data_IF_347846590753
#
_entry.id   IF_347846590753
#
_cell.length_a   1.000
_cell.length_b   1.000
_cell.length_c   1.000
_cell.angle_alpha   90.00
_cell.angle_beta   90.00
_cell.angle_gamma   90.00
#
_symmetry.space_group_name_H-M   'P 1'
#
loop_
_entity.id
_entity.type
_entity.pdbx_description
1 polymer ?
#
# COMPACT_ATOMS: atom_id res chain seq x y z
N UNK A 1 7.14 -2.66 10.99
CA UNK A 1 7.42 -2.17 9.56
C UNK A 1 7.44 -3.35 8.66
N UNK A 2 7.86 -3.27 7.35
CA UNK A 2 7.54 -4.21 6.58
C UNK A 2 7.73 -5.88 6.67
N UNK A 3 7.15 -6.84 5.99
CA UNK A 3 7.44 -7.94 6.75
C UNK A 3 8.80 -9.01 6.13
N UNK A 4 8.81 -8.20 5.36
CA UNK A 4 10.08 -8.62 4.95
C UNK A 4 11.47 -8.48 4.98
N UNK A 5 11.05 -7.75 6.25
CA UNK A 5 12.51 -7.65 7.33
C UNK A 5 12.58 -8.69 8.01
N UNK A 6 11.68 -9.63 8.04
CA UNK A 6 12.02 -10.63 8.52
C UNK A 6 12.67 -12.21 7.57
N UNK A 7 13.42 -12.22 8.39
CA UNK A 7 14.32 -13.72 7.55
C UNK A 7 13.67 -15.13 7.57
N UNK A 8 13.12 -15.19 8.63
CA UNK A 8 11.93 -16.55 8.47
C UNK A 8 11.29 -16.50 7.89
N UNK A 9 10.37 -15.20 7.30
CA UNK A 9 9.23 -15.05 6.41
C UNK A 9 9.69 -14.92 5.07
N UNK A 10 10.76 -14.39 5.01
CA UNK A 10 11.64 -14.33 3.81
C UNK A 10 11.41 -15.73 3.00
N UNK A 11 12.10 -16.53 3.71
CA UNK A 11 12.17 -18.17 3.51
C UNK A 11 11.04 -19.37 3.14
N UNK A 12 9.99 -18.35 3.90
CA UNK A 12 8.61 -19.02 3.32
C UNK A 12 7.99 -18.89 2.64
N UNK A 13 7.98 -17.41 2.10
CA UNK A 13 7.42 -17.00 0.70
C UNK A 13 8.31 -16.98 -0.45
N UNK A 14 7.91 -18.22 -1.01
CA UNK A 14 8.56 -18.98 -2.13
C UNK A 14 7.15 -19.11 -3.20
N UNK A 15 7.74 -19.03 -4.30
CA UNK A 15 6.70 -19.29 -5.68
C UNK A 15 6.84 -18.37 -6.38
N UNK A 16 6.44 -18.58 -7.82
CA UNK A 16 6.11 -17.42 -9.10
C UNK A 16 4.77 -18.00 -9.59
N UNK A 17 3.81 -16.84 -9.39
CA UNK A 17 2.02 -16.97 -10.33
C UNK A 17 2.66 -16.98 -11.63
N UNK A 18 2.54 -18.52 -12.66
CA UNK A 18 2.67 -18.59 -13.55
C UNK A 18 1.75 -17.29 -14.54
N UNK A 19 2.19 -17.05 -15.92
CA UNK A 19 1.05 -16.02 -16.16
C UNK A 19 -0.33 -17.24 -16.77
N UNK A 20 0.02 -18.44 -16.91
CA UNK A 20 -1.42 -19.27 -17.28
C UNK A 20 -2.41 -19.11 -15.99
N UNK A 21 -1.77 -18.86 -14.73
CA UNK A 21 -2.36 -18.90 -13.24
C UNK A 21 -2.95 -17.46 -13.49
N UNK A 22 -2.07 -16.31 -13.74
CA UNK A 22 -2.44 -14.88 -13.72
C UNK A 22 -3.85 -14.96 -14.36
N UNK A 23 -3.89 -15.36 -15.71
CA UNK A 23 -4.57 -15.60 -16.99
C UNK A 23 -6.12 -16.09 -16.31
N UNK A 24 -6.23 -17.11 -15.88
CA UNK A 24 -6.97 -17.92 -14.85
C UNK A 24 -7.77 -17.01 -13.91
N UNK A 25 -6.77 -16.90 -12.94
CA UNK A 25 -7.45 -15.72 -11.74
C UNK A 25 -7.80 -14.68 -12.19
N UNK A 26 -7.21 -14.00 -13.80
CA UNK A 26 -7.86 -12.62 -14.07
C UNK A 26 -9.26 -13.35 -14.52
N UNK A 27 -9.76 -13.99 -14.94
CA UNK A 27 -10.68 -14.46 -15.52
C UNK A 27 -12.18 -14.94 -14.47
N UNK A 28 -11.60 -15.18 -13.58
CA UNK A 28 -12.49 -15.58 -12.35
C UNK A 28 -12.80 -14.44 -11.30
N UNK A 29 -11.63 -13.56 -11.30
CA UNK A 29 -12.09 -12.67 -10.57
C UNK A 29 -12.06 -11.03 -11.11
N UNK A 30 -11.13 -10.61 -11.71
CA UNK A 30 -10.70 -9.42 -12.25
C UNK A 30 -12.28 -8.44 -12.78
N UNK A 31 -12.95 -9.12 -13.37
CA UNK A 31 -14.29 -8.51 -13.76
C UNK A 31 -15.26 -7.27 -12.56
N UNK A 32 -14.91 -8.02 -11.04
CA UNK A 32 -15.89 -7.84 -9.92
C UNK A 32 -14.48 -6.68 -9.84
N UNK A 33 -13.22 -6.55 -9.81
CA UNK A 33 -12.19 -5.43 -8.70
C UNK A 33 -12.44 -3.80 -9.33
N UNK A 34 -12.82 -3.57 -8.62
CA UNK A 34 -13.12 -1.81 -8.53
C UNK A 34 -11.52 -1.25 -8.54
N UNK A 35 -10.30 -2.13 -7.79
CA UNK A 35 -9.17 -1.84 -7.74
C UNK A 35 -8.22 -2.87 -7.76
N UNK A 36 -7.10 -3.08 -9.10
CA UNK A 36 -6.02 -4.16 -8.61
C UNK A 36 -5.07 -3.76 -8.00
N UNK A 37 -4.52 -4.00 -6.86
CA UNK A 37 -3.47 -3.53 -6.09
C UNK A 37 -2.01 -4.42 -6.21
N UNK A 38 -0.97 -3.99 -6.86
CA UNK A 38 0.27 -4.73 -7.32
C UNK A 38 1.36 -4.59 -5.74
N UNK A 39 1.59 -5.55 -5.40
CA UNK A 39 2.95 -5.40 -4.20
C UNK A 39 2.34 -5.51 -2.91
N UNK A 40 2.41 -4.65 -1.73
CA UNK A 40 2.10 -4.14 -0.63
C UNK A 40 2.45 -5.57 0.40
N UNK A 41 2.98 -6.55 -0.26
CA UNK A 41 3.69 -7.88 0.64
C UNK A 41 4.90 -7.93 0.46
N UNK A 42 5.60 -8.11 -0.67
CA UNK A 42 6.70 -8.34 -1.44
C UNK A 42 7.46 -6.98 -2.14
N UNK A 43 8.37 -6.66 -2.86
CA UNK A 43 8.81 -5.91 -3.64
C UNK A 43 8.23 -6.61 -5.75
N UNK A 44 7.23 -6.03 -5.61
CA UNK A 44 7.29 -6.54 -6.68
C UNK A 44 7.57 -6.22 -8.00
N UNK A 45 8.65 -5.46 -7.72
CA UNK A 45 9.82 -5.19 -9.11
C UNK A 45 10.68 -6.32 -9.49
N UNK A 46 10.66 -7.56 -8.53
CA UNK A 46 11.27 -9.40 -8.48
C UNK A 46 11.07 -9.95 -9.88
N UNK A 47 9.14 -9.57 -9.90
CA UNK A 47 8.88 -9.88 -10.84
C UNK A 47 8.69 -9.08 -12.56
N UNK A 48 9.32 -10.25 -13.35
CA UNK A 48 9.96 -9.68 -14.66
C UNK A 48 8.83 -9.03 -15.59
N UNK A 49 7.86 -9.99 -15.80
CA UNK A 49 6.54 -9.24 -16.19
C UNK A 49 5.78 -8.38 -15.92
N UNK A 50 5.82 -7.40 -14.90
CA UNK A 50 4.45 -6.46 -14.18
C UNK A 50 3.98 -5.43 -15.10
N UNK A 51 4.60 -5.58 -16.49
CA UNK A 51 3.36 -4.66 -17.30
C UNK A 51 2.52 -5.89 -17.72
N UNK A 52 2.54 -7.31 -17.90
CA UNK A 52 2.20 -7.74 -18.24
C UNK A 52 0.52 -7.85 -17.25
N UNK A 53 0.77 -7.65 -15.82
CA UNK A 53 -0.80 -7.58 -15.01
C UNK A 53 -1.25 -6.81 -15.46
N UNK A 54 -0.59 -5.69 -15.40
CA UNK A 54 -1.59 -3.93 -15.77
C UNK A 54 -2.16 -4.22 -17.07
N UNK A 55 -1.46 -4.57 -17.72
CA UNK A 55 -2.54 -5.22 -19.35
C UNK A 55 -3.67 -5.94 -19.09
N UNK A 56 -3.23 -6.82 -17.76
CA UNK A 56 -4.29 -8.03 -17.66
C UNK A 56 -5.30 -7.59 -17.02
N UNK A 57 -4.92 -6.49 -16.32
CA UNK A 57 -5.98 -5.53 -15.72
C UNK A 57 -6.94 -5.06 -16.32
N UNK A 58 -6.31 -3.78 -17.11
CA UNK A 58 -7.13 -3.14 -18.21
C UNK A 58 -8.06 -4.13 -19.20
N UNK A 59 -7.22 -5.26 -19.67
CA UNK A 59 -8.07 -6.15 -20.75
C UNK A 59 -9.60 -6.54 -19.70
N UNK A 60 -9.45 -6.62 -18.32
CA UNK A 60 -10.57 -7.10 -17.86
C UNK A 60 -11.53 -6.00 -16.91
N UNK A 61 -11.49 -4.45 -17.61
CA UNK A 61 -11.74 -2.88 -17.51
C UNK A 61 -11.56 -2.90 -15.82
N UNK A 62 -10.73 -3.69 -15.51
CA UNK A 62 -10.12 -2.66 -13.67
C UNK A 62 -10.36 -0.83 -13.92
N UNK A 63 -10.98 -0.53 -13.05
CA UNK A 63 -10.89 0.91 -13.26
C UNK A 63 -10.00 1.29 -12.51
N UNK A 64 -9.25 1.01 -11.62
CA UNK A 64 -7.88 1.89 -10.74
C UNK A 64 -6.40 0.46 -10.98
N UNK A 65 -5.41 0.06 -11.23
CA UNK A 65 -4.40 -0.25 -11.04
C UNK A 65 -3.48 0.58 -10.43
N UNK A 66 -2.78 0.22 -9.25
CA UNK A 66 -1.80 0.74 -8.45
C UNK A 66 -0.19 -0.42 -7.90
N UNK A 67 0.65 0.40 -8.22
CA UNK A 67 1.74 -0.60 -7.91
C UNK A 67 2.43 0.14 -6.63
N UNK A 68 2.80 -0.84 -5.70
CA UNK A 68 3.25 0.02 -4.40
C UNK A 68 4.67 -1.35 -4.31
N UNK A 69 5.95 -0.35 -4.26
CA UNK A 69 7.33 -0.43 -4.40
C UNK A 69 7.86 0.05 -3.61
N UNK A 70 9.36 -0.29 -3.60
CA UNK A 70 10.35 0.49 -3.39
C UNK A 70 10.94 0.97 -4.22
N UNK A 71 10.89 0.79 -5.79
CA UNK A 71 11.78 1.19 -6.93
C UNK A 71 13.04 0.82 -7.10
N UNK A 72 13.58 0.25 -6.22
CA UNK A 72 15.15 0.47 -6.12
C UNK A 72 15.34 -0.67 -7.40
N UNK A 73 14.75 -1.14 -8.03
CA UNK A 73 14.75 -2.10 -9.58
C UNK A 73 14.35 -2.28 -10.32
N UNK A 74 13.33 -0.27 -10.35
CA UNK A 74 12.70 -0.47 -11.65
C UNK A 74 13.44 0.43 -12.93
N UNK A 75 13.60 0.06 -13.60
CA UNK A 75 14.22 0.77 -15.00
C UNK A 75 13.26 1.59 -15.54
N UNK A 76 13.59 2.86 -16.10
CA UNK A 76 12.71 4.08 -16.84
C UNK A 76 11.87 3.37 -17.96
N UNK A 77 12.72 2.58 -18.89
CA UNK A 77 11.52 1.47 -19.64
C UNK A 77 11.14 0.85 -18.92
N UNK A 78 10.96 0.10 -17.91
CA UNK A 78 9.26 -0.54 -17.31
C UNK A 78 8.21 0.92 -16.40
N UNK A 79 8.77 1.88 -16.39
CA UNK A 79 8.20 2.46 -15.95
C UNK A 79 7.27 3.18 -17.05
N UNK A 80 8.04 3.38 -17.97
CA UNK A 80 7.40 3.89 -19.44
C UNK A 80 6.11 3.03 -19.84
N UNK A 81 6.76 1.91 -19.80
CA UNK A 81 5.91 0.55 -20.32
C UNK A 81 4.66 0.29 -19.31
N UNK A 82 4.99 0.48 -18.18
CA UNK A 82 3.72 0.43 -16.97
C UNK A 82 2.59 1.72 -17.39
N UNK A 83 3.40 2.30 -17.64
CA UNK A 83 2.02 4.13 -17.58
C UNK A 83 1.43 3.64 -19.18
N UNK A 84 2.25 3.23 -20.70
CA UNK A 84 1.39 3.21 -21.33
C UNK A 84 0.74 2.35 -21.19
N UNK A 85 1.13 1.04 -20.78
CA UNK A 85 -0.16 -0.44 -20.49
C UNK A 85 -1.11 0.22 -19.73
N UNK A 86 -1.01 1.45 -18.95
CA UNK A 86 -2.60 1.92 -18.22
C UNK A 86 -2.39 1.89 -16.53
N UNK A 87 -1.20 1.67 -15.98
CA UNK A 87 -1.09 2.27 -14.67
C UNK A 87 -1.53 3.37 -13.94
N UNK A 88 -2.82 2.88 -13.20
CA UNK A 88 -2.95 4.68 -12.84
C UNK A 88 -2.10 5.35 -11.63
N UNK A 89 -1.21 4.30 -10.85
CA UNK A 89 -0.76 5.34 -9.57
C UNK A 89 0.33 4.13 -9.00
N UNK A 90 2.09 4.78 -9.51
CA UNK A 90 2.97 4.41 -8.28
C UNK A 90 2.78 4.86 -6.91
N UNK A 91 2.85 3.86 -5.86
CA UNK A 91 3.16 4.41 -4.56
C UNK A 91 4.52 3.52 -4.07
N UNK A 92 5.61 4.93 -4.15
CA UNK A 92 6.73 4.63 -3.76
C UNK A 92 7.10 4.48 -2.36
N UNK A 93 7.07 3.22 -1.45
CA UNK A 93 7.48 2.85 -0.16
C UNK A 93 8.72 4.18 -0.03
N UNK A 94 9.46 5.13 1.19
CA UNK A 94 10.48 5.30 1.35
C UNK A 94 10.29 5.28 3.12
N UNK A 95 11.30 4.95 3.63
CA UNK A 95 11.62 5.38 4.97
C UNK A 95 12.72 6.47 5.57
N UNK A 96 13.26 7.02 4.98
CA UNK A 96 14.63 8.49 4.88
C UNK A 96 14.25 9.17 3.87
N UNK A 97 14.49 10.34 4.13
CA UNK A 97 14.86 11.57 2.80
C UNK A 97 16.58 11.73 2.76
N UNK A 98 16.98 11.71 3.96
CA UNK A 98 19.03 11.07 3.59
C UNK A 98 19.31 10.13 3.50
N UNK A 99 20.70 10.02 2.78
CA UNK A 99 21.12 8.88 2.78
C UNK A 99 21.80 7.92 3.67
N UNK A 100 21.75 8.19 4.65
CA UNK A 100 22.34 7.69 5.37
C UNK A 100 21.18 6.82 6.25
N UNK A 101 19.92 7.93 6.75
CA UNK A 101 18.81 7.15 7.25
C UNK A 101 18.05 6.06 6.40
N UNK A 102 17.86 6.74 5.04
CA UNK A 102 17.04 5.65 4.08
C UNK A 102 17.72 4.18 4.06
N UNK A 103 19.58 4.23 3.56
CA UNK A 103 20.17 3.13 3.49
C UNK A 103 19.95 2.17 4.78
N UNK A 104 19.81 2.84 5.68
CA UNK A 104 19.80 2.10 6.91
C UNK A 104 18.12 1.97 7.54
N UNK A 105 17.24 2.49 6.72
CA UNK A 105 16.03 1.98 7.08
C UNK A 105 15.25 1.48 6.16
N UNK A 106 15.58 1.10 4.78
CA UNK A 106 14.95 0.14 3.78
C UNK A 106 16.53 -0.42 3.26
N UNK A 107 16.37 -1.57 4.05
CA UNK A 107 17.23 -2.51 3.86
C UNK A 107 17.84 -2.93 2.70
N UNK A 108 18.88 -3.29 2.11
CA UNK A 108 19.40 -3.15 0.60
C UNK A 108 19.13 -2.35 -0.54
N UNK A 109 18.09 -0.88 -0.03
CA UNK A 109 18.25 -0.06 -1.01
C UNK A 109 19.32 0.96 -1.19
N UNK A 110 19.42 1.27 -2.25
CA UNK A 110 20.36 2.35 -2.32
C UNK A 110 20.00 3.99 -2.34
N UNK A 111 20.47 5.00 -2.03
CA UNK A 111 19.60 6.47 -1.61
C UNK A 111 19.79 6.86 -3.21
N UNK A 112 21.22 6.74 -4.18
CA UNK A 112 21.17 7.09 -5.20
C UNK A 112 20.09 6.76 -6.34
N UNK A 113 20.19 5.27 -6.59
CA UNK A 113 19.18 4.41 -7.11
C UNK A 113 17.65 4.95 -7.05
N UNK A 114 17.18 5.30 -5.78
CA UNK A 114 16.47 6.17 -5.41
C UNK A 114 16.06 7.95 -6.21
N UNK A 115 16.76 8.31 -5.65
CA UNK A 115 16.82 9.52 -6.74
C UNK A 115 16.89 9.87 -8.27
N UNK A 116 17.53 8.84 -8.59
CA UNK A 116 17.12 8.47 -10.23
C UNK A 116 15.67 7.89 -10.78
N UNK A 117 15.08 7.26 -9.81
CA UNK A 117 14.07 6.69 -9.80
C UNK A 117 12.94 7.91 -9.81
N UNK A 118 13.14 9.14 -8.81
CA UNK A 118 12.34 10.61 -8.87
C UNK A 118 12.67 11.02 -10.25
N UNK A 119 13.81 11.44 -10.46
CA UNK A 119 13.96 12.10 -12.10
C UNK A 119 13.08 10.99 -13.10
N UNK A 120 13.09 9.93 -13.35
CA UNK A 120 12.66 8.97 -14.12
C UNK A 120 10.96 9.06 -14.29
N UNK A 121 10.84 9.21 -12.87
CA UNK A 121 9.24 9.88 -12.74
C UNK A 121 8.81 11.19 -12.92
N UNK A 122 9.75 11.90 -12.79
CA UNK A 122 9.28 13.36 -13.69
C UNK A 122 9.05 12.72 -15.00
N UNK A 123 9.80 12.11 -15.92
CA UNK A 123 10.05 12.13 -17.42
C UNK A 123 8.60 11.35 -17.85
N UNK A 124 7.88 10.38 -17.29
CA UNK A 124 7.09 9.45 -17.16
C UNK A 124 5.48 10.62 -17.12
N UNK A 125 5.77 11.04 -15.87
CA UNK A 125 4.75 11.96 -15.50
C UNK A 125 4.33 12.83 -16.76
N UNK A 126 5.55 13.92 -17.69
CA UNK A 126 5.18 14.57 -18.55
C UNK A 126 4.68 14.10 -19.79
N UNK A 127 5.23 12.55 -20.31
CA UNK A 127 4.12 11.92 -20.94
C UNK A 127 2.98 11.30 -20.83
N UNK A 128 2.86 11.24 -19.45
CA UNK A 128 1.58 10.39 -19.22
C UNK A 128 0.75 11.36 -17.78
N UNK A 129 0.24 12.39 -18.06
CA UNK A 129 -0.19 13.48 -17.00
C UNK A 129 -0.87 12.59 -16.15
N UNK A 130 -1.67 12.04 -16.23
CA UNK A 130 -3.24 11.17 -15.69
C UNK A 130 -2.27 10.22 -14.50
N UNK A 131 -1.23 9.66 -14.74
CA UNK A 131 -0.45 8.96 -13.97
C UNK A 131 -0.36 8.82 -12.79
N UNK A 132 -0.47 8.71 -11.89
CA UNK A 132 -0.30 9.16 -10.14
C UNK A 132 0.80 8.80 -9.55
N UNK A 133 1.57 9.66 -9.00
CA UNK A 133 2.48 9.64 -7.84
C UNK A 133 2.54 9.43 -6.36
N UNK A 134 2.60 8.42 -5.52
CA UNK A 134 2.09 8.47 -4.26
C UNK A 134 3.40 8.47 -3.35
N UNK A 135 4.12 9.27 -2.45
CA UNK A 135 4.85 8.58 -2.07
C UNK A 135 4.31 8.25 -0.65
N UNK A 136 4.51 6.86 0.02
CA UNK A 136 3.92 6.47 1.24
C UNK A 136 5.48 6.45 2.34
N UNK A 137 5.28 7.32 3.58
CA UNK A 137 6.61 7.25 4.43
C UNK A 137 5.99 6.88 5.53
N UNK A 138 7.01 5.94 6.21
CA UNK A 138 6.66 5.28 7.47
C UNK A 138 7.25 5.94 8.65
N UNK A 139 6.93 7.11 9.81
CA UNK A 139 7.07 7.70 10.36
C UNK A 139 7.69 7.29 11.61
N UNK A 140 9.03 7.34 12.32
CA UNK A 140 9.45 6.75 13.43
C UNK A 140 10.18 7.97 13.89
N UNK A 141 10.50 7.19 15.42
CA UNK A 141 11.49 8.21 15.85
C UNK A 141 12.91 8.94 15.39
N UNK A 142 13.08 7.80 14.53
CA UNK A 142 14.87 8.37 14.08
C UNK A 142 14.53 9.26 12.66
N UNK A 143 13.72 9.31 11.59
CA UNK A 143 13.19 9.62 10.52
C UNK A 143 12.52 10.78 10.90
N UNK A 144 11.26 11.34 11.28
CA UNK A 144 10.24 12.18 11.42
C UNK A 144 10.76 13.40 11.41
N UNK A 145 11.73 13.60 11.78
CA UNK A 145 12.24 15.24 11.99
C UNK A 145 12.78 15.27 10.63
N UNK A 146 13.29 14.32 9.65
CA UNK A 146 13.83 14.71 8.56
C UNK A 146 13.10 15.13 7.34
N UNK A 147 11.57 15.32 7.86
CA UNK A 147 10.58 15.44 7.00
C UNK A 147 10.23 17.04 7.01
N UNK A 148 11.08 17.53 7.75
CA UNK A 148 11.60 19.47 7.17
C UNK A 148 12.30 19.77 5.98
N UNK A 149 12.98 18.64 5.81
CA UNK A 149 13.28 18.56 4.31
C UNK A 149 13.00 18.48 3.30
N UNK A 150 11.69 18.07 3.46
CA UNK A 150 10.72 16.90 2.07
C UNK A 150 10.98 17.37 1.20
N UNK A 151 10.62 18.73 1.07
CA UNK A 151 10.74 19.38 -0.30
C UNK A 151 12.09 19.82 -0.80
N UNK A 152 12.89 19.52 -0.49
CA UNK A 152 14.36 19.24 -0.94
C UNK A 152 15.01 17.73 -1.67
N UNK A 153 14.16 17.16 -1.16
CA UNK A 153 14.03 15.70 -2.27
C UNK A 153 12.83 15.94 -3.19
N UNK A 154 11.50 16.09 -2.45
CA UNK A 154 10.48 16.01 -3.59
C UNK A 154 10.14 17.37 -4.06
N UNK A 155 10.67 18.44 -3.55
CA UNK A 155 9.76 19.69 -4.50
C UNK A 155 9.54 20.12 -5.79
N UNK A 156 10.75 19.23 -6.68
CA UNK A 156 10.29 19.67 -8.17
C UNK A 156 9.76 18.16 -8.61
N UNK A 157 9.14 17.29 -8.20
CA UNK A 157 8.57 16.19 -8.42
C UNK A 157 6.69 16.29 -8.44
N UNK A 158 6.13 16.39 -9.25
CA UNK A 158 5.06 16.40 -9.57
C UNK A 158 4.09 15.45 -8.56
N UNK A 159 3.94 15.31 -7.47
CA UNK A 159 3.91 14.58 -6.43
C UNK A 159 1.79 14.72 -6.42
N UNK A 160 1.32 13.66 -6.44
CA UNK A 160 0.16 14.10 -6.36
C UNK A 160 -0.63 13.79 -4.95
N UNK A 161 0.02 12.61 -4.30
CA UNK A 161 -0.46 12.23 -3.13
C UNK A 161 1.26 11.90 -1.79
N UNK A 162 0.99 12.60 -1.02
CA UNK A 162 1.58 12.16 0.32
C UNK A 162 0.95 11.34 1.42
N UNK A 163 1.10 9.85 1.89
CA UNK A 163 1.02 9.33 2.60
C UNK A 163 2.11 9.25 3.76
N UNK A 164 1.81 9.81 4.90
CA UNK A 164 2.42 9.47 6.38
C UNK A 164 1.66 8.32 7.38
N UNK A 165 2.39 7.57 7.74
CA UNK A 165 2.06 6.20 8.35
C UNK A 165 3.07 6.67 10.00
N UNK A 166 2.68 6.57 10.78
CA UNK A 166 3.43 6.03 11.84
C UNK A 166 3.66 4.52 12.18
N UNK A 167 4.64 4.40 12.40
CA UNK A 167 5.65 3.25 12.38
C UNK A 167 4.63 2.43 13.13
N UNK A 168 4.12 0.42 12.99
CA UNK A 168 3.39 -0.29 14.13
C UNK A 168 4.55 -1.75 13.65
N UNK A 169 4.66 -2.48 14.89
CA UNK A 169 4.47 -3.73 14.92
C UNK A 169 3.82 -4.81 14.33
N UNK A 170 4.36 -5.11 13.25
CA UNK A 170 3.83 -5.88 12.28
C UNK A 170 4.54 -7.04 11.77
N UNK A 171 4.59 -8.28 12.51
CA UNK A 171 5.73 -9.45 12.95
C UNK A 171 7.07 -9.01 13.26
N UNK A 172 7.65 -9.79 12.98
CA UNK A 172 8.92 -10.02 13.34
C UNK A 172 9.69 -8.65 12.11
N UNK A 173 10.32 -7.34 12.65
CA UNK A 173 11.46 -6.69 11.56
C UNK A 173 12.74 -6.40 12.52
N UNK A 174 14.00 -6.25 11.76
CA UNK A 174 15.35 -5.72 11.85
C UNK A 174 15.05 -4.30 12.96
N UNK A 175 14.26 -3.72 12.61
CA UNK A 175 13.70 -2.49 13.05
C UNK A 175 12.90 -2.68 14.67
N UNK A 176 13.27 -2.19 15.26
CA UNK A 176 12.68 -2.76 16.85
C UNK A 176 12.27 -1.56 17.86
N UNK A 177 12.16 -0.18 17.05
CA UNK A 177 12.02 0.81 17.81
C UNK A 177 10.75 1.00 17.29
N UNK A 178 9.40 0.87 17.91
CA UNK A 178 7.61 1.22 17.80
C UNK A 178 7.33 2.26 18.87
N UNK A 179 8.32 3.25 19.36
CA UNK A 179 7.59 4.15 19.99
C UNK A 179 6.83 5.20 19.07
N UNK A 180 5.65 5.58 19.41
CA UNK A 180 5.31 6.89 18.99
C UNK A 180 5.49 8.10 19.78
N UNK A 181 6.24 8.25 20.75
CA UNK A 181 6.50 9.46 21.33
C UNK A 181 7.38 10.57 20.66
N UNK A 182 8.00 10.45 20.31
CA UNK A 182 8.92 11.52 19.26
C UNK A 182 7.85 11.66 17.88
N UNK A 183 6.92 11.30 17.14
CA UNK A 183 6.20 11.41 16.27
C UNK A 183 5.05 12.41 16.75
N UNK A 184 4.30 11.98 17.94
CA UNK A 184 3.50 13.10 18.67
C UNK A 184 3.92 14.17 18.92
N UNK A 185 5.28 14.28 19.62
CA UNK A 185 5.85 15.37 19.61
C UNK A 185 6.30 16.46 18.34
N UNK A 186 6.33 15.72 17.28
CA UNK A 186 6.98 16.53 16.14
C UNK A 186 5.59 16.75 14.98
N UNK A 187 4.16 16.21 15.53
CA UNK A 187 3.30 16.41 14.70
C UNK A 187 2.72 18.28 14.62
N UNK A 188 2.82 18.86 15.55
CA UNK A 188 2.53 20.26 14.96
C UNK A 188 3.91 21.28 14.57
N UNK A 189 5.10 20.68 14.91
CA UNK A 189 6.27 21.40 14.68
C UNK A 189 6.88 21.06 13.12
N UNK A 190 6.65 19.99 12.84
CA UNK A 190 6.60 19.03 11.18
C UNK A 190 5.74 18.73 10.56
N UNK A 191 4.75 17.60 10.62
CA UNK A 191 4.07 17.02 9.52
C UNK A 191 2.71 17.94 9.62
N UNK A 192 2.39 18.72 10.81
CA UNK A 192 1.50 19.79 10.08
C UNK A 192 1.55 21.06 9.42
N UNK A 193 2.84 21.37 9.59
CA UNK A 193 3.10 22.51 8.17
C UNK A 193 3.45 22.09 7.45
N UNK A 194 3.91 20.72 6.92
CA UNK A 194 3.92 19.88 5.34
C UNK A 194 2.90 19.86 4.54
N UNK A 195 1.76 18.69 5.73
CA UNK A 195 0.59 18.44 5.66
C UNK A 195 -0.25 19.88 5.07
N UNK A 196 0.16 21.25 5.49
CA UNK A 196 -0.61 22.73 5.13
C UNK A 196 0.33 23.13 3.67
N UNK A 197 1.57 22.51 3.54
CA UNK A 197 2.08 22.99 2.25
C UNK A 197 1.85 21.75 1.29
N UNK A 198 1.02 20.57 1.41
CA UNK A 198 0.80 19.85 0.40
C UNK A 198 -0.40 20.74 -0.03
N UNK A 199 -1.30 20.69 1.16
CA UNK A 199 -2.68 21.65 0.28
C UNK A 199 -2.39 22.89 -0.48
N UNK A 200 -2.00 23.54 -0.17
CA UNK A 200 -1.03 25.10 -0.95
C UNK A 200 -0.79 24.19 -2.32
N UNK A 201 -0.15 23.34 -2.29
CA UNK A 201 0.27 22.50 -3.67
C UNK A 201 -0.77 21.62 -4.21
N UNK A 202 -1.50 21.40 -3.95
CA UNK A 202 -2.86 20.41 -4.33
C UNK A 202 -2.44 19.58 -4.11
N UNK A 203 -1.83 18.87 -3.56
CA UNK A 203 -1.33 17.24 -3.28
C UNK A 203 -2.04 17.29 -1.72
N UNK A 204 -3.06 15.55 -2.39
CA UNK A 204 -3.47 15.15 -1.64
C UNK A 204 -2.77 14.58 -0.34
N UNK A 205 -2.64 14.92 1.17
CA UNK A 205 -1.60 14.75 2.11
C UNK A 205 -2.88 13.62 3.09
N UNK A 206 -2.35 12.41 3.36
CA UNK A 206 -2.93 11.15 4.24
C UNK A 206 -1.78 11.19 5.57
N UNK A 207 -2.13 11.95 6.75
CA UNK A 207 -1.52 11.80 7.69
C UNK A 207 -2.14 11.74 9.38
N UNK A 208 -1.66 11.05 10.32
CA UNK A 208 -2.51 11.42 11.14
C UNK A 208 -2.25 12.62 12.55
N UNK A 209 -3.41 12.66 13.48
CA UNK A 209 -3.60 13.31 13.77
C UNK A 209 -2.97 12.85 15.50
N UNK A 210 -3.35 13.82 16.80
CA UNK A 210 -2.48 13.35 18.09
C UNK A 210 -4.19 12.16 18.12
N UNK A 211 -5.55 12.32 17.50
CA UNK A 211 -6.53 10.98 18.57
C UNK A 211 -5.55 9.88 17.45
N UNK A 212 -5.13 10.02 16.70
CA UNK A 212 -5.13 9.02 15.76
C UNK A 212 -3.97 8.06 16.13
N UNK A 213 -2.79 8.87 16.75
CA UNK A 213 -1.92 8.09 17.67
C UNK A 213 -2.16 7.71 19.30
N UNK A 214 -2.54 8.04 19.72
CA UNK A 214 -3.31 7.71 20.73
C UNK A 214 -4.51 6.57 20.46
N UNK A 215 -5.07 5.95 19.31
CA UNK A 215 -5.94 5.40 18.93
C UNK A 215 -5.01 3.96 18.87
N UNK A 216 -3.83 4.06 18.15
CA UNK A 216 -2.80 3.01 17.86
C UNK A 216 -2.23 2.72 18.90
N UNK A 217 -1.91 3.32 20.18
CA UNK A 217 -1.57 2.88 21.40
C UNK A 217 -2.31 2.15 22.06
N UNK A 218 -3.34 2.14 22.24
CA UNK A 218 -4.88 2.02 22.70
C UNK A 218 -5.51 0.87 22.38
N UNK A 219 -5.49 0.47 20.85
CA UNK A 219 -5.60 -0.61 20.25
C UNK A 219 -5.19 -1.73 20.11
N UNK A 220 -5.47 -2.91 20.45
CA UNK A 220 -5.48 -4.09 20.14
C UNK A 220 -5.75 -4.30 18.82
N UNK A 221 -4.72 -5.28 17.74
CA UNK A 221 -5.88 -5.70 16.47
C UNK A 221 -7.31 -6.03 16.77
N UNK A 222 -7.98 -5.42 15.32
CA UNK A 222 -9.53 -5.85 15.28
C UNK A 222 -9.59 -6.94 15.42
N UNK A 223 -10.47 -7.01 16.04
CA UNK A 223 -10.96 -8.95 15.82
C UNK A 223 -11.84 -8.85 15.36
N UNK A 224 -12.88 -8.11 14.68
CA UNK A 224 -13.53 -7.95 13.67
C UNK A 224 -13.12 -7.68 12.06
N UNK A 225 -12.38 -8.86 11.28
CA UNK A 225 -12.18 -9.06 9.81
C UNK A 225 -13.40 -9.23 9.08
N UNK A 226 -14.23 -9.14 9.31
CA UNK A 226 -15.46 -9.44 8.42
C UNK A 226 -15.62 -8.39 7.16
N UNK A 227 -14.95 -7.13 7.66
CA UNK A 227 -15.00 -6.20 6.27
C UNK A 227 -14.29 -6.42 4.91
N UNK A 228 -12.66 -6.68 5.62
CA UNK A 228 -11.53 -7.36 4.87
C UNK A 228 -11.95 -8.75 4.05
N UNK A 229 -12.20 -9.26 4.94
CA UNK A 229 -13.20 -10.95 4.31
C UNK A 229 -13.85 -10.86 3.29
N UNK A 230 -14.67 -9.37 3.27
CA UNK A 230 -15.38 -9.21 2.52
C UNK A 230 -15.20 -8.21 0.99
N UNK A 231 -14.32 -7.54 0.84
CA UNK A 231 -13.72 -6.51 0.07
C UNK A 231 -12.21 -6.64 -0.67
N UNK A 232 -11.62 -7.68 0.39
CA UNK A 232 -10.29 -8.19 -0.46
C UNK A 232 -10.69 -9.51 -0.84
N UNK A 233 -9.53 -9.69 -2.21
CA UNK A 233 -9.50 -10.76 -2.33
C UNK A 233 -7.18 -10.74 -2.56
N UNK A 234 -6.92 -11.66 -2.22
CA UNK A 234 -5.55 -11.48 -1.76
C UNK A 234 -4.85 -12.78 -2.67
N UNK A 235 -4.03 -12.59 -3.23
CA UNK A 235 -3.64 -13.47 -4.21
C UNK A 235 -2.06 -13.75 -4.13
N UNK A 236 -1.51 -14.84 -4.18
CA UNK A 236 -0.14 -15.04 -4.07
C UNK A 236 -0.19 -16.16 -4.96
N UNK A 237 1.36 -16.73 -5.12
CA UNK A 237 1.69 -17.86 -5.53
C UNK A 237 1.31 -19.09 -4.72
N UNK A 238 0.83 -19.58 -3.82
CA UNK A 238 0.66 -19.65 -2.79
C UNK A 238 -0.84 -20.11 -2.57
N UNK A 239 -2.12 -18.94 -2.92
CA UNK A 239 -3.08 -18.50 -2.42
C UNK A 239 -4.03 -18.24 -3.10
N UNK A 240 -5.27 -18.29 -3.70
CA UNK A 240 -6.11 -16.84 -4.44
C UNK A 240 -7.51 -17.17 -3.62
N UNK A 241 -7.75 -15.89 -2.93
CA UNK A 241 -8.55 -15.50 -2.10
C UNK A 241 -9.01 -16.00 -1.20
N UNK A 242 -9.40 -17.25 -1.05
CA UNK A 242 -10.29 -18.04 0.68
C UNK A 242 -9.52 -19.19 0.28
N UNK A 243 -9.02 -19.89 0.78
CA UNK A 243 -8.43 -21.08 1.19
C UNK A 243 -9.14 -22.41 0.10
N UNK A 244 -10.41 -22.74 0.12
CA UNK A 244 -11.38 -23.40 -0.70
C UNK A 244 -12.01 -22.77 -2.00
N UNK A 245 -11.72 -21.94 -2.61
CA UNK A 245 -11.65 -21.12 -3.83
C UNK A 245 -11.25 -21.26 -4.57
N UNK A 246 -11.23 -22.55 -5.89
CA UNK A 246 -10.80 -22.49 -6.89
C UNK A 246 -11.21 -22.17 -8.09
N UNK A 247 -10.26 -21.28 -8.38
CA UNK A 247 -10.37 -20.51 -9.75
C UNK A 247 -9.81 -21.00 -10.97
N UNK A 248 -9.65 -22.25 -10.79
CA UNK A 248 -9.82 -23.25 -12.37
C UNK A 248 -11.28 -23.58 -12.73
N UNK A 249 -12.27 -23.80 -11.59
CA UNK A 249 -13.13 -24.46 -11.68
C UNK A 249 -14.55 -23.37 -11.24
N UNK A 250 -13.86 -22.32 -10.47
CA UNK A 250 -14.97 -21.35 -10.45
C UNK A 250 -15.05 -20.14 -10.53
N UNK A 251 -15.65 -18.95 -10.21
CA UNK A 251 -15.62 -17.84 -10.57
C UNK A 251 -16.24 -16.59 -9.61
N UNK A 252 -15.93 -15.39 -9.05
CA UNK A 252 -16.14 -15.12 -7.99
C UNK A 252 -17.96 -15.03 -7.75
N UNK A 253 -18.60 -15.18 -8.83
CA UNK A 253 -20.22 -14.94 -8.69
C UNK A 253 -20.59 -16.66 -7.99
N UNK A 254 -19.98 -17.90 -8.55
CA UNK A 254 -20.14 -18.89 -8.57
C UNK A 254 -19.72 -19.31 -6.85
N UNK A 255 -18.82 -19.03 -6.63
CA UNK A 255 -17.79 -19.06 -5.32
C UNK A 255 -19.09 -18.42 -4.39
N UNK A 256 -19.22 -17.16 -4.40
CA UNK A 256 -20.10 -16.25 -3.68
C UNK A 256 -21.40 -17.02 -3.44
N UNK A 257 -22.15 -17.50 -4.97
CA UNK A 257 -23.23 -18.69 -4.77
C UNK A 257 -23.16 -19.58 -3.44
N UNK A 258 -22.18 -20.62 -3.98
CA UNK A 258 -21.83 -21.55 -3.06
C UNK A 258 -21.73 -21.40 -1.45
N UNK A 259 -21.04 -20.32 -1.23
CA UNK A 259 -20.95 -20.20 0.13
C UNK A 259 -22.19 -18.84 0.76
N UNK A 260 -22.89 -18.50 -0.09
CA UNK A 260 -23.94 -18.08 0.48
C UNK A 260 -23.87 -17.15 1.32
N UNK A 261 -22.78 -16.41 0.02
CA UNK A 261 -21.81 -14.76 1.18
C UNK A 261 -23.14 -13.72 0.92
N UNK A 262 -24.48 -13.49 0.45
CA UNK A 262 -25.12 -12.48 0.15
C UNK A 262 -25.77 -12.66 1.85
N UNK A 263 -26.13 -13.93 1.78
CA UNK A 263 -27.30 -14.07 2.98
C UNK A 263 -26.35 -14.05 4.47
N UNK A 264 -24.79 -14.50 4.36
CA UNK A 264 -24.18 -14.08 4.81
C UNK A 264 -23.82 -12.73 5.51
N UNK A 265 -23.81 -12.06 4.47
CA UNK A 265 -24.12 -10.46 4.88
C UNK A 265 -25.21 -9.52 5.62
N UNK A 266 -25.62 -10.45 4.63
CA UNK A 266 -27.58 -9.75 5.63
C UNK A 266 -27.72 -9.92 6.92
N UNK A 267 -27.26 -11.48 7.31
CA UNK A 267 -26.72 -12.06 8.61
C UNK A 267 -26.30 -10.94 9.19
N UNK A 268 -24.65 -10.35 9.35
CA UNK A 268 -24.03 -9.62 9.98
C UNK A 268 -24.86 -8.26 9.96
N UNK A 269 -25.70 -7.50 8.52
CA UNK A 269 -25.98 -6.44 8.67
C UNK A 269 -27.06 -6.72 9.96
N UNK A 270 -27.67 -7.62 9.48
CA UNK A 270 -29.08 -7.12 10.58
C UNK A 270 -29.28 -8.18 12.17
N UNK A 271 -27.71 -8.87 12.39
CA UNK A 271 -27.04 -9.41 13.93
C UNK A 271 -27.31 -8.03 14.56
N UNK A 272 -28.43 -8.05 15.17
CA UNK A 272 -28.42 -7.24 16.65
C UNK A 272 -26.77 -7.53 17.54
N UNK A 273 -25.68 -7.23 17.30
CA UNK A 273 -24.11 -7.32 18.22
C UNK A 273 -24.53 -6.80 19.54
N UNK A 274 -25.32 -7.27 20.35
CA UNK A 274 -25.70 -6.84 21.76
C UNK A 274 -24.88 -6.41 22.21
N UNK A 275 -23.31 -6.39 22.59
CA UNK A 275 -22.58 -6.05 23.28
C UNK A 275 -21.01 -5.35 22.46
N UNK A 276 -21.11 -5.08 21.19
CA UNK A 276 -19.66 -4.15 20.70
C UNK A 276 -20.25 -3.05 19.63
N UNK A 277 -21.01 -1.68 20.08
CA UNK A 277 -20.68 -1.04 19.77
C UNK A 277 -20.17 0.06 21.01
N UNK A 278 -18.86 0.05 20.62
CA UNK A 278 -17.86 0.55 21.41
C UNK A 278 -17.77 2.06 20.33
N UNK A 279 -18.62 2.82 20.01
CA UNK A 279 -18.58 4.16 19.20
C UNK A 279 -18.68 3.72 17.77
N UNK A 280 -18.99 4.65 17.22
CA UNK A 280 -19.29 4.59 15.84
C UNK A 280 -17.32 4.84 15.70
N UNK A 281 -16.15 3.87 15.16
CA UNK A 281 -14.72 3.58 15.37
C UNK A 281 -14.71 4.32 13.55
N UNK A 282 -14.58 6.08 13.64
CA UNK A 282 -14.21 6.83 12.53
C UNK A 282 -12.56 6.13 12.15
N UNK A 283 -11.84 5.38 13.18
CA UNK A 283 -10.22 5.35 12.66
C UNK A 283 -10.21 3.94 13.35
N UNK A 284 -9.58 3.39 12.25
CA UNK A 284 -9.00 1.95 12.67
C UNK A 284 -7.54 1.79 12.38
N UNK A 285 -7.03 0.77 13.44
CA UNK A 285 -5.22 0.47 13.45
C UNK A 285 -5.05 0.54 11.80
N UNK A 286 -6.04 0.28 10.81
CA UNK A 286 -5.46 0.26 9.44
C UNK A 286 -5.56 1.18 8.62
N UNK A 287 -6.60 1.67 8.66
CA UNK A 287 -7.08 3.25 8.38
C UNK A 287 -6.83 4.81 9.23
N UNK A 288 -5.57 4.60 9.56
CA UNK A 288 -4.83 5.78 10.99
C UNK A 288 -4.60 6.94 10.63
N UNK A 289 -5.23 7.70 9.42
CA UNK A 289 -5.03 8.77 9.14
C UNK A 289 -6.10 9.62 8.89
N UNK A 290 -5.79 10.76 8.74
CA UNK A 290 -6.81 11.64 8.03
C UNK A 290 -6.85 12.34 6.26
N UNK A 291 -7.57 12.32 5.39
CA UNK A 291 -7.15 13.04 4.18
C UNK A 291 -7.79 14.39 4.17
N UNK A 292 -6.52 14.99 4.08
CA UNK A 292 -6.08 16.62 4.06
C UNK A 292 -5.89 16.94 3.03
#
# INVERSE_FOLDING_TARGET
MCYFSDEEKRKEMHGILSEQDMETIAKALFHRALKLQIGCGAEPSLYKNLTGIVRLGKQYNVPYISLTTNGNLLTKEQLFSMAEAGLDEITLSTHGIRKETYEHLMTNGKYDLFLQLLDNLKEVKKQYPDFRIRINYTMNEDNTEELKDFWKVFGDIPLNILQLRPVQEIGNSEYQNFSLQKISELLDSVVNPLVEECKRKGIICMAPEHKNLQILEQETPDKDKTFEELTYCYVSARSCWNEDFDYHTETFESYCRRKRMGKYILQKLFSRTENKLDKPKHVTRKMNYSVK
#
